data_IF_875819140961
#
_entry.id   IF_875819140961
#
_cell.length_a   1.000
_cell.length_b   1.000
_cell.length_c   1.000
_cell.angle_alpha   90.00
_cell.angle_beta   90.00
_cell.angle_gamma   90.00
#
_symmetry.space_group_name_H-M   'P 1'
#
loop_
_entity.id
_entity.type
_entity.pdbx_description
1 polymer ?
#
# COMPACT_ATOMS: atom_id res chain seq x y z
N UNK A 1 26.98 5.28 -14.83
CA UNK A 1 25.36 5.19 -14.23
C UNK A 1 25.38 4.43 -15.25
N UNK A 2 23.98 3.58 -14.86
CA UNK A 2 23.56 3.05 -16.01
C UNK A 2 22.34 3.81 -16.69
N UNK A 3 22.24 3.45 -18.19
CA UNK A 3 21.82 4.45 -18.74
C UNK A 3 20.14 4.02 -18.82
N UNK A 4 19.13 4.79 -17.43
CA UNK A 4 17.32 4.63 -17.82
C UNK A 4 16.95 4.54 -19.49
N UNK A 5 16.67 3.05 -19.26
CA UNK A 5 16.06 3.35 -20.66
C UNK A 5 14.16 3.60 -20.14
N UNK A 6 13.54 4.75 -20.49
CA UNK A 6 12.04 4.91 -20.09
C UNK A 6 11.27 4.12 -21.00
N UNK A 7 11.84 3.85 -22.26
CA UNK A 7 10.94 2.89 -23.24
C UNK A 7 10.79 1.34 -23.01
N UNK A 8 11.98 0.78 -22.59
CA UNK A 8 11.85 -0.06 -21.41
C UNK A 8 11.29 -0.35 -20.54
N UNK A 9 11.29 0.74 -19.66
CA UNK A 9 10.14 0.73 -18.36
C UNK A 9 8.97 0.54 -18.93
N UNK A 10 8.57 1.96 -19.95
CA UNK A 10 7.24 2.09 -20.52
C UNK A 10 6.42 0.81 -20.90
N UNK A 11 7.12 -0.06 -21.35
CA UNK A 11 6.63 -1.31 -22.28
C UNK A 11 6.28 -2.49 -21.71
N UNK A 12 6.72 -2.30 -19.79
CA UNK A 12 6.17 -2.96 -19.09
C UNK A 12 4.70 -2.56 -18.57
N UNK A 13 4.22 -1.61 -18.89
CA UNK A 13 2.87 -1.17 -18.68
C UNK A 13 1.91 -1.07 -20.18
N UNK A 14 0.85 -2.49 -20.00
CA UNK A 14 0.68 -2.86 -21.67
C UNK A 14 -0.44 -1.39 -22.15
N UNK A 15 -0.92 -0.55 -21.02
CA UNK A 15 -2.15 0.81 -21.16
C UNK A 15 -1.13 1.97 -21.57
N UNK A 16 -0.04 2.02 -21.57
CA UNK A 16 0.54 2.91 -21.90
C UNK A 16 0.65 2.80 -23.50
N UNK A 17 0.77 2.39 -24.08
CA UNK A 17 0.69 1.84 -26.04
C UNK A 17 -0.61 2.50 -26.05
N UNK A 18 -1.70 2.39 -25.71
CA UNK A 18 -3.24 2.75 -26.33
C UNK A 18 -2.79 4.28 -26.57
N UNK A 19 -3.91 4.01 -27.86
CA UNK A 19 -4.19 5.69 -28.52
C UNK A 19 -5.30 6.26 -28.06
N UNK A 20 -5.31 7.83 -27.54
CA UNK A 20 -6.72 8.34 -27.10
C UNK A 20 -6.87 9.78 -28.42
N UNK A 21 -8.29 9.77 -29.58
CA UNK A 21 -8.20 10.47 -30.13
C UNK A 21 -6.89 10.26 -31.14
N UNK A 22 -6.71 9.14 -31.89
CA UNK A 22 -5.17 9.53 -32.69
C UNK A 22 -3.99 10.16 -32.16
N UNK A 23 -3.91 10.24 -30.83
CA UNK A 23 -2.79 10.49 -29.78
C UNK A 23 -1.91 9.32 -28.87
N UNK A 24 -0.79 8.93 -28.91
CA UNK A 24 -0.57 8.40 -27.96
C UNK A 24 -0.99 8.82 -26.02
N UNK A 25 -1.42 8.09 -25.57
CA UNK A 25 -1.79 8.02 -24.56
C UNK A 25 -0.75 9.04 -23.20
N UNK A 26 -1.14 9.58 -22.96
CA UNK A 26 -0.67 10.46 -21.91
C UNK A 26 -1.25 10.31 -20.40
N UNK A 27 -0.63 9.66 -19.73
CA UNK A 27 -1.26 9.70 -17.90
C UNK A 27 -0.41 10.49 -17.01
N UNK A 28 -1.01 11.17 -16.29
CA UNK A 28 -0.40 12.42 -15.12
C UNK A 28 -1.26 11.98 -13.94
N UNK A 29 -1.99 10.65 -14.02
CA UNK A 29 -3.09 10.58 -12.56
C UNK A 29 -2.74 9.32 -11.66
N UNK A 30 -1.35 9.16 -11.57
CA UNK A 30 -1.12 8.07 -10.60
C UNK A 30 -0.71 8.41 -9.44
N UNK A 31 -1.23 9.44 -8.98
CA UNK A 31 -0.94 10.20 -7.25
C UNK A 31 -2.44 9.54 -7.11
N UNK A 32 -3.49 9.57 -7.73
CA UNK A 32 -5.14 8.77 -7.21
C UNK A 32 -4.85 7.28 -7.69
N UNK A 33 -4.59 6.85 -9.34
CA UNK A 33 -4.51 5.52 -9.14
C UNK A 33 -3.06 5.46 -10.19
N UNK A 34 -2.82 4.37 -9.76
CA UNK A 34 -1.14 3.93 -10.34
C UNK A 34 -1.44 3.05 -11.37
N UNK A 35 -0.76 2.96 -12.69
CA UNK A 35 -0.88 1.52 -13.70
C UNK A 35 -0.27 0.77 -13.22
N UNK A 36 -0.81 0.01 -13.95
CA UNK A 36 -0.24 -1.83 -12.92
C UNK A 36 0.71 -2.60 -14.53
N UNK A 37 2.35 -2.63 -14.15
CA UNK A 37 3.26 -3.32 -15.07
C UNK A 37 2.53 -4.73 -15.42
N UNK A 38 2.88 -5.61 -16.20
CA UNK A 38 2.42 -6.65 -16.79
C UNK A 38 2.89 -7.82 -15.54
N UNK A 39 4.11 -7.52 -14.97
CA UNK A 39 4.74 -8.78 -14.16
C UNK A 39 3.34 -8.32 -12.55
N UNK A 40 2.49 -7.58 -12.47
CA UNK A 40 1.83 -7.21 -11.54
C UNK A 40 0.63 -8.08 -11.90
N UNK A 41 0.29 -7.92 -12.95
CA UNK A 41 -1.01 -8.63 -13.63
C UNK A 41 -0.56 -10.00 -13.45
N UNK A 42 0.36 -10.26 -13.88
CA UNK A 42 0.05 -11.85 -14.11
C UNK A 42 0.65 -12.42 -12.47
N UNK A 43 1.58 -11.89 -11.73
CA UNK A 43 1.02 -12.42 -10.62
C UNK A 43 -0.08 -12.55 -10.03
N UNK A 44 -0.98 -11.69 -10.07
CA UNK A 44 -2.25 -11.42 -9.44
C UNK A 44 -3.45 -12.74 -10.55
N UNK A 45 -2.91 -12.82 -11.55
CA UNK A 45 -3.72 -13.82 -12.15
C UNK A 45 -3.04 -14.80 -11.47
N UNK A 46 -2.24 -15.26 -11.72
CA UNK A 46 -1.26 -16.91 -11.12
C UNK A 46 -1.92 -16.74 -10.16
N UNK A 47 -2.26 -16.21 -8.92
CA UNK A 47 -2.46 -16.45 -7.62
C UNK A 47 -3.85 -16.58 -7.58
N UNK A 48 -4.99 -16.10 -8.13
CA UNK A 48 -6.28 -16.54 -8.59
C UNK A 48 -6.50 -17.82 -9.35
N UNK A 49 -5.59 -18.19 -10.26
CA UNK A 49 -6.31 -19.36 -11.28
C UNK A 49 -5.73 -20.54 -10.29
N UNK A 50 -4.48 -20.28 -9.71
CA UNK A 50 -3.57 -21.62 -8.95
C UNK A 50 -3.33 -21.90 -7.69
N UNK A 51 -3.39 -20.79 -6.62
CA UNK A 51 -3.58 -20.87 -5.74
C UNK A 51 -4.18 -20.10 -4.04
N UNK A 52 -5.12 -19.06 -4.87
CA UNK A 52 -6.46 -19.16 -4.44
C UNK A 52 -6.70 -19.57 -3.10
N UNK A 53 -6.69 -19.55 -1.85
CA UNK A 53 -6.62 -19.66 -0.49
C UNK A 53 -6.89 -18.92 0.43
N UNK A 54 -7.24 -19.56 2.02
CA UNK A 54 -7.15 -18.55 3.16
C UNK A 54 -5.80 -18.56 3.49
N UNK A 55 -5.21 -17.23 3.80
CA UNK A 55 -3.97 -17.39 4.30
C UNK A 55 -3.93 -17.56 6.01
N UNK A 56 -2.69 -18.33 6.27
CA UNK A 56 -2.90 -18.44 7.67
C UNK A 56 -3.34 -19.32 8.41
N UNK A 57 -4.79 -19.81 7.71
CA UNK A 57 -6.15 -20.49 8.67
C UNK A 57 -6.40 -21.95 7.89
N UNK A 58 -5.87 -22.39 7.08
CA UNK A 58 -5.88 -23.53 6.71
C UNK A 58 -4.80 -24.67 6.27
N UNK A 59 -5.33 -25.82 6.54
CA UNK A 59 -4.50 -27.07 6.65
C UNK A 59 -4.31 -27.76 5.94
N UNK A 60 -4.43 -27.25 4.45
CA UNK A 60 -4.38 -27.96 3.06
C UNK A 60 -3.14 -27.26 2.19
N UNK A 61 -3.08 -27.97 0.80
CA UNK A 61 -1.63 -27.31 0.14
C UNK A 61 -2.04 -26.16 -0.22
N UNK A 62 -3.03 -25.52 -0.48
CA UNK A 62 -3.19 -24.18 -1.49
C UNK A 62 -3.31 -23.28 0.11
N UNK A 63 -3.34 -23.17 0.69
CA UNK A 63 -3.89 -22.39 2.11
C UNK A 63 -2.29 -22.36 2.54
N UNK A 64 -1.32 -23.32 2.66
CA UNK A 64 0.01 -23.24 2.53
C UNK A 64 0.73 -22.47 1.54
N UNK A 65 0.73 -22.67 0.50
CA UNK A 65 1.05 -22.29 -0.64
C UNK A 65 1.03 -20.80 -0.46
N UNK A 66 -0.65 -19.96 -0.59
CA UNK A 66 -0.48 -18.87 -0.24
C UNK A 66 -0.27 -18.25 0.92
N UNK A 67 -0.56 -18.73 2.23
CA UNK A 67 1.13 -18.53 3.33
C UNK A 67 2.09 -17.59 3.34
N UNK A 68 2.82 -19.00 2.23
CA UNK A 68 4.43 -19.12 2.24
C UNK A 68 4.47 -17.59 0.99
N UNK A 69 3.89 -17.45 -0.41
CA UNK A 69 3.85 -16.32 -0.64
C UNK A 69 3.43 -14.78 -0.50
N UNK A 70 2.22 -15.01 0.42
CA UNK A 70 2.09 -13.78 1.84
C UNK A 70 3.49 -13.42 2.20
N UNK A 71 3.69 -14.49 3.35
CA UNK A 71 5.61 -14.06 3.98
C UNK A 71 6.22 -13.72 2.91
N UNK A 72 7.16 -14.19 2.06
CA UNK A 72 7.72 -14.11 1.44
C UNK A 72 7.68 -13.05 0.86
N UNK A 73 6.46 -12.42 0.54
CA UNK A 73 6.38 -10.58 -0.09
C UNK A 73 6.22 -9.57 1.18
N UNK A 74 6.01 -9.83 2.31
CA UNK A 74 5.88 -8.90 3.57
C UNK A 74 7.97 -9.11 4.25
N UNK A 75 8.34 -10.25 3.69
CA UNK A 75 9.79 -10.38 3.99
C UNK A 75 10.18 -9.45 3.17
N UNK A 76 10.24 -9.40 1.86
CA UNK A 76 10.50 -8.63 0.62
C UNK A 76 10.58 -6.58 0.60
N UNK A 77 9.57 -6.88 1.29
CA UNK A 77 8.99 -5.35 2.07
C UNK A 77 9.46 -4.79 2.80
N UNK A 78 10.06 -5.77 3.98
CA UNK A 78 10.71 -5.68 4.99
C UNK A 78 12.09 -4.89 4.64
N UNK A 79 12.64 -6.09 3.80
CA UNK A 79 14.17 -5.94 3.47
C UNK A 79 14.22 -4.47 2.38
N UNK A 80 13.30 -3.94 1.78
CA UNK A 80 13.36 -2.89 0.69
C UNK A 80 12.99 -1.78 1.66
N UNK A 81 12.46 -2.00 2.66
CA UNK A 81 12.22 -0.23 3.21
C UNK A 81 12.96 -0.52 4.83
N UNK A 82 14.20 -1.78 4.56
CA UNK A 82 14.95 -1.37 5.80
C UNK A 82 14.05 -1.84 7.17
N UNK A 83 13.62 -2.36 7.36
CA UNK A 83 12.58 -3.01 8.47
C UNK A 83 13.34 -3.86 9.25
N UNK A 84 13.92 -3.49 10.91
CA UNK A 84 14.01 -4.59 11.53
C UNK A 84 13.59 -5.92 12.06
N UNK A 85 11.71 -5.62 11.66
CA UNK A 85 11.24 -7.00 11.91
C UNK A 85 9.84 -7.15 10.97
N UNK A 86 9.68 -8.14 10.90
CA UNK A 86 8.60 -9.11 9.88
C UNK A 86 7.32 -8.17 10.25
N UNK A 87 7.64 -7.89 11.72
CA UNK A 87 5.94 -7.80 12.59
C UNK A 87 5.83 -5.95 12.02
N UNK A 88 6.74 -5.07 11.66
CA UNK A 88 6.66 -4.15 11.46
C UNK A 88 5.86 -3.73 10.26
N UNK A 89 5.91 -4.88 9.24
CA UNK A 89 5.19 -4.61 7.91
C UNK A 89 3.64 -5.34 7.99
N UNK A 90 2.61 -4.15 8.33
CA UNK A 90 1.43 -4.64 7.93
C UNK A 90 0.72 -3.90 6.59
N UNK A 91 0.02 -5.22 5.95
CA UNK A 91 -0.38 -5.09 4.76
C UNK A 91 -2.10 -4.32 5.31
N UNK A 92 -2.29 -3.50 4.54
CA UNK A 92 -3.51 -2.63 4.08
C UNK A 92 -4.30 -2.37 3.28
N UNK A 93 -5.69 -2.14 2.90
CA UNK A 93 -6.20 -1.74 1.49
C UNK A 93 -5.72 -0.19 1.17
N UNK A 94 -4.75 0.58 1.30
CA UNK A 94 -4.69 1.81 0.98
C UNK A 94 -4.80 2.71 2.03
N UNK A 95 -4.02 3.65 1.52
CA UNK A 95 -3.30 4.64 2.78
C UNK A 95 -4.47 5.18 3.86
N UNK A 96 -5.61 5.31 3.63
CA UNK A 96 -6.92 5.99 4.21
C UNK A 96 -6.44 4.84 5.56
N UNK A 97 -6.58 3.36 5.44
CA UNK A 97 -6.60 2.55 6.29
C UNK A 97 -5.44 2.44 6.93
N UNK A 98 -4.15 2.63 6.52
CA UNK A 98 -3.29 2.71 7.26
C UNK A 98 -3.52 4.27 8.09
N UNK A 99 -3.89 5.01 7.96
CA UNK A 99 -3.78 6.33 8.60
C UNK A 99 -4.76 6.42 10.03
N UNK A 100 -5.53 5.70 9.84
CA UNK A 100 -6.82 5.64 10.65
C UNK A 100 -6.15 4.16 12.03
N UNK A 101 -5.32 3.54 10.83
CA UNK A 101 -4.99 2.18 11.98
C UNK A 101 -4.24 3.20 12.81
N UNK A 102 -3.37 3.49 12.08
CA UNK A 102 -1.75 4.58 13.21
C UNK A 102 -2.58 5.32 13.75
N UNK A 103 -3.46 6.19 13.56
CA UNK A 103 -4.11 7.32 14.14
C UNK A 103 -4.63 6.99 15.83
N UNK A 104 -5.47 5.71 15.59
CA UNK A 104 -6.13 5.02 16.62
C UNK A 104 -4.88 4.40 17.49
N UNK A 105 -4.56 3.52 16.76
CA UNK A 105 -3.84 2.59 17.86
C UNK A 105 -2.23 3.50 18.43
N UNK A 106 -2.06 4.05 18.00
CA UNK A 106 -0.98 5.61 18.26
C UNK A 106 -1.31 6.00 19.61
N UNK A 107 -3.11 6.75 19.15
CA UNK A 107 -3.44 7.44 20.44
C UNK A 107 -3.75 6.64 21.39
N UNK A 108 -4.18 5.80 21.18
CA UNK A 108 -4.74 4.78 22.44
C UNK A 108 -3.28 4.35 22.87
N UNK A 109 -2.43 4.17 22.64
CA UNK A 109 -1.43 3.81 23.60
C UNK A 109 -0.08 4.70 23.70
N UNK A 110 -0.06 5.57 23.48
CA UNK A 110 0.98 7.16 23.61
C UNK A 110 0.48 7.88 23.88
N UNK A 111 -1.04 8.65 23.86
CA UNK A 111 -1.27 9.96 23.56
C UNK A 111 -1.90 10.09 24.94
N UNK A 112 -2.28 11.49 24.92
CA UNK A 112 -3.06 11.80 26.49
C UNK A 112 -3.80 13.03 26.32
N UNK A 113 -4.71 12.95 27.01
CA UNK A 113 -6.08 14.17 26.88
C UNK A 113 -4.76 15.69 27.07
N UNK A 114 -4.90 16.46 25.95
CA UNK A 114 -3.25 17.87 26.21
C UNK A 114 -2.80 17.47 25.20
N UNK A 115 -2.22 16.11 25.16
CA UNK A 115 -1.38 16.06 24.10
C UNK A 115 -1.41 16.41 22.64
N UNK A 116 -0.24 17.00 21.80
CA UNK A 116 -0.29 17.61 20.79
C UNK A 116 0.17 16.86 19.23
N UNK A 117 -0.68 16.78 18.14
CA UNK A 117 -0.13 16.21 17.14
C UNK A 117 0.11 17.15 16.08
N UNK A 118 1.47 17.62 15.58
CA UNK A 118 1.18 18.71 14.08
C UNK A 118 1.23 17.69 12.72
N UNK A 119 0.10 18.46 12.28
CA UNK A 119 0.06 18.13 10.77
C UNK A 119 0.31 19.11 9.59
N UNK A 120 1.08 18.73 8.44
CA UNK A 120 0.65 20.00 7.57
C UNK A 120 -0.44 20.66 7.16
N UNK A 121 -0.71 21.86 6.80
CA UNK A 121 -1.86 22.50 5.92
C UNK A 121 -2.07 21.59 4.73
N UNK A 122 -0.88 21.16 3.57
CA UNK A 122 -0.75 20.15 2.45
C UNK A 122 -1.35 18.87 3.02
N UNK A 123 -1.60 18.48 3.78
CA UNK A 123 -2.10 17.19 3.82
C UNK A 123 -3.45 16.79 3.32
N UNK A 124 -3.28 15.31 2.53
CA UNK A 124 -4.37 15.13 2.04
C UNK A 124 -5.66 14.79 3.36
N UNK A 125 -7.00 14.58 2.81
CA UNK A 125 -7.75 14.32 3.58
C UNK A 125 -7.81 12.95 4.89
N UNK A 126 -6.96 11.93 4.07
CA UNK A 126 -7.03 10.68 5.08
C UNK A 126 -5.95 10.67 5.97
N UNK A 127 -4.70 11.93 6.34
CA UNK A 127 -3.97 12.30 7.42
C UNK A 127 -4.49 13.57 8.02
N UNK A 128 -5.54 13.57 8.19
CA UNK A 128 -6.31 14.90 8.64
C UNK A 128 -6.91 14.62 9.41
N UNK A 129 -7.97 13.77 9.02
CA UNK A 129 -9.62 13.16 9.54
C UNK A 129 -9.53 12.31 10.76
N UNK A 130 -8.81 11.26 10.38
CA UNK A 130 -8.12 10.45 11.54
C UNK A 130 -7.72 10.97 12.80
N UNK A 131 -6.89 12.10 13.01
CA UNK A 131 -6.65 12.67 13.86
C UNK A 131 -7.56 13.74 14.43
N UNK A 132 -8.40 14.25 13.67
CA UNK A 132 -9.27 15.24 14.08
C UNK A 132 -10.42 14.17 14.95
N UNK A 133 -10.60 12.81 14.52
CA UNK A 133 -11.46 12.28 15.21
C UNK A 133 -10.58 11.57 16.25
N UNK A 134 -9.33 11.55 16.54
CA UNK A 134 -8.52 11.08 18.22
C UNK A 134 -8.85 12.53 19.06
N UNK A 135 -8.87 13.36 18.47
CA UNK A 135 -9.20 14.79 19.04
C UNK A 135 -10.65 14.93 19.52
N UNK A 136 -11.27 14.55 19.01
CA UNK A 136 -12.56 14.98 20.01
C UNK A 136 -12.93 13.93 20.64
N UNK A 137 -12.17 12.29 20.67
CA UNK A 137 -12.37 11.28 21.34
C UNK A 137 -11.32 11.58 22.55
N UNK A 138 -10.53 12.05 22.43
CA UNK A 138 -9.45 11.99 23.85
C UNK A 138 -9.09 13.39 24.20
N UNK A 139 -9.20 14.01 23.57
CA UNK A 139 -8.71 15.61 23.98
C UNK A 139 -7.65 16.12 23.81
N UNK A 140 -7.10 15.44 22.46
CA UNK A 140 -5.62 15.63 21.71
C UNK A 140 -6.25 16.84 20.76
N UNK A 141 -4.91 17.94 20.82
CA UNK A 141 -5.05 18.93 20.18
C UNK A 141 -4.40 18.43 18.63
N UNK A 142 -4.54 19.35 17.81
CA UNK A 142 -4.03 19.23 15.94
C UNK A 142 -3.65 21.15 16.01
#
# INVERSE_FOLDING_TARGET
MANYDINKVRADFPILSREVYGKPLVYLDNGATTQKPLCVLDAMREEYLNVNANVHRGVHYLSQQATDLHEAAREKVRQFINADKIQEIIFTRGTTESMNLVASSFSDSFLKEGDEVIISTMEHHSNIVPWQLQGLKKGIRL
#
